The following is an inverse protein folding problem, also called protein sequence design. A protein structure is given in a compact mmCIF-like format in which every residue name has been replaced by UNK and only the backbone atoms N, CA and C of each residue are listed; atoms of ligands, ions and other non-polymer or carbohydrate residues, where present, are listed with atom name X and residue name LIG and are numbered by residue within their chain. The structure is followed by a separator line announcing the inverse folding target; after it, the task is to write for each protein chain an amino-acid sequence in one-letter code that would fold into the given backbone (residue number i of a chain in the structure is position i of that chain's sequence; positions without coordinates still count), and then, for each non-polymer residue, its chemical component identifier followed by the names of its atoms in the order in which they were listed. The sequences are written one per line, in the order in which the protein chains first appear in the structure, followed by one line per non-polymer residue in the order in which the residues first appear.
data_IF_870884202781
#
_entry.id   IF_870884202781
#
_cell.length_a   1.000
_cell.length_b   1.000
_cell.length_c   1.000
_cell.angle_alpha   90.00
_cell.angle_beta   90.00
_cell.angle_gamma   90.00
#
_symmetry.space_group_name_H-M   'P 1'
#
loop_
_entity.id
_entity.type
_entity.pdbx_description
1 polymer ?
#
# COMPACT_ATOMS: atom_id res chain seq x y z
N UNK A 1 13.32 1.15 29.96
CA UNK A 1 13.49 1.24 28.56
C UNK A 1 15.27 0.65 28.70
N UNK A 2 15.25 0.05 27.74
CA UNK A 2 16.65 -0.62 27.57
C UNK A 2 17.57 0.27 26.57
N UNK A 3 18.43 0.98 26.98
CA UNK A 3 18.88 2.08 26.47
C UNK A 3 20.61 1.45 25.25
N UNK A 4 20.82 0.41 25.37
CA UNK A 4 21.42 0.15 24.81
C UNK A 4 20.80 -0.32 23.01
N UNK A 5 19.62 -0.36 22.75
CA UNK A 5 19.22 -0.15 21.19
C UNK A 5 19.73 0.73 20.36
N UNK A 6 20.17 0.79 18.77
CA UNK A 6 21.03 1.36 18.47
C UNK A 6 19.41 2.39 17.58
N UNK A 7 18.35 1.62 17.40
CA UNK A 7 17.11 1.65 16.65
C UNK A 7 15.85 1.42 17.22
N UNK A 8 14.94 2.11 17.35
CA UNK A 8 13.82 2.16 18.26
C UNK A 8 12.67 1.74 17.46
N UNK A 9 12.43 1.80 16.03
CA UNK A 9 11.30 1.75 15.38
C UNK A 9 11.88 1.07 14.00
N UNK A 10 10.88 0.43 13.45
CA UNK A 10 11.08 -0.28 12.00
C UNK A 10 9.59 -0.12 11.21
N UNK A 11 10.14 0.52 10.04
CA UNK A 11 8.99 1.12 9.16
C UNK A 11 9.24 0.11 7.96
N UNK A 12 7.83 -0.63 7.45
CA UNK A 12 7.60 -1.66 6.69
C UNK A 12 7.27 -0.85 5.06
N UNK A 13 7.62 -1.58 4.34
CA UNK A 13 6.32 -0.96 2.95
C UNK A 13 5.74 -1.93 3.28
N UNK A 14 4.81 -2.53 2.41
CA UNK A 14 4.04 -3.16 2.15
C UNK A 14 4.66 -4.36 1.34
N UNK A 15 4.21 -3.49 -0.34
CA UNK A 15 4.04 -4.35 -1.74
C UNK A 15 5.04 -4.89 -1.81
N UNK A 16 5.29 -6.19 -2.11
CA UNK A 16 7.14 -6.63 -2.30
C UNK A 16 7.94 -6.71 -0.97
N UNK A 17 7.92 -6.39 -0.17
CA UNK A 17 8.23 -6.06 1.74
C UNK A 17 7.45 -7.13 2.32
N UNK A 18 6.73 -7.16 2.97
CA UNK A 18 5.53 -7.87 3.62
C UNK A 18 4.27 -8.40 3.16
N UNK A 19 4.00 -8.24 1.83
CA UNK A 19 2.89 -8.96 1.30
C UNK A 19 3.18 -9.07 -0.40
N UNK A 20 3.17 -9.97 -0.78
CA UNK A 20 3.24 -10.84 -2.21
C UNK A 20 2.16 -10.26 -3.03
N UNK A 21 2.19 -10.18 -4.13
CA UNK A 21 1.06 -10.69 -4.63
C UNK A 21 0.97 -12.21 -6.00
N UNK A 22 0.59 -13.31 -5.40
CA UNK A 22 0.36 -14.25 -6.61
C UNK A 22 -0.58 -14.30 -7.45
N UNK A 23 -0.30 -14.30 -8.34
CA UNK A 23 -0.96 -14.52 -9.70
C UNK A 23 -1.87 -15.97 -9.73
N UNK A 24 -2.83 -15.37 -9.92
CA UNK A 24 -4.24 -16.47 -9.52
C UNK A 24 -5.27 -15.53 -10.66
N UNK A 25 -5.30 -16.32 -12.06
CA UNK A 25 -6.18 -16.12 -12.87
C UNK A 25 -7.58 -16.02 -12.56
N UNK A 26 -8.42 -17.12 -12.29
CA UNK A 26 -9.43 -17.20 -11.66
C UNK A 26 -10.32 -16.47 -10.99
N UNK A 27 -9.26 -15.90 -9.76
CA UNK A 27 -9.66 -14.87 -9.21
C UNK A 27 -9.10 -13.53 -9.19
N UNK A 28 -8.20 -12.90 -10.22
CA UNK A 28 -8.53 -11.94 -10.93
C UNK A 28 -9.35 -11.69 -11.73
N UNK A 29 -9.44 -12.80 -12.86
CA UNK A 29 -10.88 -12.57 -13.37
C UNK A 29 -12.42 -12.32 -12.67
N UNK A 30 -12.83 -13.17 -11.52
CA UNK A 30 -13.83 -12.48 -10.25
C UNK A 30 -13.55 -11.15 -10.02
N UNK A 31 -12.77 -10.52 -9.77
CA UNK A 31 -12.39 -9.48 -9.21
C UNK A 31 -12.66 -8.51 -10.74
N UNK A 32 -12.23 -8.38 -11.87
CA UNK A 32 -12.80 -7.80 -12.76
C UNK A 32 -14.47 -7.38 -13.13
N UNK A 33 -14.99 -9.00 -12.95
CA UNK A 33 -16.42 -8.97 -13.16
C UNK A 33 -17.10 -8.49 -11.81
N UNK A 34 -16.50 -8.88 -10.67
CA UNK A 34 -16.90 -8.14 -9.67
C UNK A 34 -17.41 -6.44 -9.74
N UNK A 35 -15.89 -5.93 -10.13
CA UNK A 35 -15.41 -3.88 -10.38
C UNK A 35 -17.11 -3.76 -11.59
N UNK A 36 -17.40 -4.60 -12.48
CA UNK A 36 -18.28 -3.67 -13.63
C UNK A 36 -19.33 -4.15 -12.73
N UNK A 37 -20.01 -5.38 -12.18
CA UNK A 37 -21.25 -5.38 -11.02
C UNK A 37 -21.03 -4.19 -10.72
N UNK A 38 -20.13 -3.77 -9.35
CA UNK A 38 -20.36 -2.73 -8.80
C UNK A 38 -20.54 -1.54 -8.97
N UNK A 39 -20.01 -1.37 -10.27
CA UNK A 39 -20.28 -0.18 -10.99
C UNK A 39 -21.39 0.15 -11.60
N UNK A 40 -22.13 -0.90 -11.74
CA UNK A 40 -23.66 -1.09 -12.21
C UNK A 40 -23.42 -0.68 -13.83
N UNK A 41 -22.07 -0.96 -14.94
CA UNK A 41 -22.17 -1.19 -16.16
C UNK A 41 -22.57 -2.37 -17.16
N UNK A 42 -23.26 -1.80 -18.33
CA UNK A 42 -24.02 -2.80 -19.34
C UNK A 42 -22.68 -3.68 -20.00
N UNK A 43 -21.30 -2.56 -20.23
CA UNK A 43 -20.06 -2.99 -20.63
C UNK A 43 -19.64 -4.33 -19.92
N UNK A 44 -19.27 -5.21 -20.93
CA UNK A 44 -18.76 -6.58 -20.99
C UNK A 44 -17.78 -5.91 -19.77
N UNK A 45 -17.44 -6.63 -19.15
CA UNK A 45 -16.24 -6.75 -17.93
C UNK A 45 -14.94 -6.15 -17.79
N UNK A 46 -14.50 -6.90 -19.89
CA UNK A 46 -13.07 -7.12 -19.92
C UNK A 46 -12.86 -5.59 -20.55
N UNK A 47 -13.98 -5.20 -21.43
CA UNK A 47 -14.00 -3.91 -21.87
C UNK A 47 -13.69 -2.53 -21.03
N UNK A 48 -14.62 -3.07 -19.61
CA UNK A 48 -14.88 -2.27 -18.38
C UNK A 48 -13.62 -1.96 -17.54
N UNK A 49 -13.10 -2.90 -17.68
CA UNK A 49 -11.69 -3.50 -17.23
C UNK A 49 -10.41 -2.24 -17.88
N UNK A 50 -10.60 -2.76 -19.00
CA UNK A 50 -9.39 -1.69 -19.97
C UNK A 50 -9.51 -0.82 -19.63
N UNK A 51 -11.11 0.25 -19.75
CA UNK A 51 -11.15 1.63 -19.51
C UNK A 51 -10.81 2.34 -18.24
N UNK A 52 -10.65 1.36 -16.83
CA UNK A 52 -10.38 1.64 -15.82
C UNK A 52 -8.26 1.67 -16.32
N UNK A 53 -8.00 0.94 -16.72
CA UNK A 53 -6.73 0.71 -16.68
C UNK A 53 -6.05 1.97 -17.35
N UNK A 54 -6.89 2.51 -18.45
CA UNK A 54 -6.44 3.82 -19.44
C UNK A 54 -6.65 4.46 -18.79
N UNK A 55 -7.41 4.91 -17.79
CA UNK A 55 -7.85 6.00 -17.25
C UNK A 55 -6.94 5.92 -15.85
N UNK A 56 -6.35 5.13 -15.41
CA UNK A 56 -5.39 4.54 -14.16
C UNK A 56 -4.27 5.64 -14.73
N UNK A 57 -3.64 4.94 -15.96
CA UNK A 57 -2.75 5.53 -16.06
C UNK A 57 -2.16 7.36 -16.04
N UNK A 58 -2.88 8.23 -16.43
CA UNK A 58 -3.49 9.21 -16.43
C UNK A 58 -3.25 9.80 -14.97
N UNK A 59 -3.81 9.33 -14.05
CA UNK A 59 -3.87 9.48 -12.70
C UNK A 59 -2.80 8.87 -12.21
N UNK A 60 -2.13 7.89 -12.29
CA UNK A 60 -0.80 7.26 -11.57
C UNK A 60 0.12 8.42 -12.02
N UNK A 61 0.50 8.76 -13.21
CA UNK A 61 1.56 10.36 -13.94
C UNK A 61 1.48 11.46 -12.89
N UNK A 62 0.09 12.19 -12.60
CA UNK A 62 -0.12 13.09 -11.80
C UNK A 62 0.52 12.54 -10.28
N UNK A 63 0.10 11.45 -9.64
CA UNK A 63 0.44 10.59 -8.21
C UNK A 63 1.82 10.76 -8.08
N UNK A 64 2.24 10.35 -9.16
CA UNK A 64 3.62 10.18 -9.43
C UNK A 64 4.68 11.72 -9.54
N UNK A 65 3.99 12.95 -10.16
CA UNK A 65 4.76 13.95 -10.27
C UNK A 65 4.04 14.61 -8.83
N UNK A 66 3.25 14.82 -8.53
CA UNK A 66 2.74 15.65 -7.29
C UNK A 66 3.26 15.05 -5.76
N UNK A 67 3.71 13.69 -5.63
CA UNK A 67 3.95 12.76 -4.62
C UNK A 67 2.49 12.89 -3.85
N UNK A 68 1.88 13.03 -4.26
CA UNK A 68 0.43 12.75 -3.46
C UNK A 68 -0.49 11.17 -4.03
N UNK A 69 -1.67 11.52 -3.05
CA UNK A 69 -3.13 9.98 -3.35
C UNK A 69 -3.88 10.38 -3.24
N UNK A 70 -5.19 9.98 -4.21
CA UNK A 70 -6.43 10.89 -3.86
C UNK A 70 -6.85 9.47 -2.84
N UNK A 71 -8.12 10.43 -2.15
CA UNK A 71 -8.79 9.23 -1.50
C UNK A 71 -9.69 8.34 -2.72
N UNK A 72 -10.37 7.28 -2.33
CA UNK A 72 -11.40 6.55 -3.08
C UNK A 72 -12.41 7.28 -3.50
N UNK A 73 -12.95 8.20 -2.48
CA UNK A 73 -14.00 8.88 -3.15
C UNK A 73 -13.53 10.32 -4.74
N UNK A 74 -12.64 10.46 -4.51
CA UNK A 74 -11.41 11.33 -5.90
C UNK A 74 -11.41 10.30 -6.61
N UNK A 75 -10.73 9.47 -6.29
CA UNK A 75 -9.86 8.22 -7.79
C UNK A 75 -11.25 7.71 -8.54
N UNK A 76 -12.35 7.55 -7.92
CA UNK A 76 -13.07 7.21 -8.92
C UNK A 76 -14.44 7.91 -9.44
N UNK A 77 -14.53 8.69 -8.80
CA UNK A 77 -15.88 9.82 -9.35
C UNK A 77 -15.11 10.74 -10.16
N UNK A 78 -13.86 11.08 -9.94
CA UNK A 78 -12.94 12.03 -10.68
C UNK A 78 -11.85 11.55 -11.83
N UNK A 79 -11.44 10.72 -11.83
CA UNK A 79 -10.33 9.93 -12.21
C UNK A 79 -10.75 8.61 -13.51
N UNK A 80 -11.42 7.82 -12.53
CA UNK A 80 -11.62 6.34 -13.05
C UNK A 80 -12.81 6.52 -13.98
N UNK A 81 -13.97 6.98 -13.06
CA UNK A 81 -15.29 6.70 -13.58
C UNK A 81 -16.69 8.63 -13.83
N UNK A 82 -15.75 9.24 -14.27
CA UNK A 82 -16.19 10.91 -14.35
C UNK A 82 -17.42 11.19 -14.87
N UNK A 83 -17.92 9.88 -16.10
CA UNK A 83 -19.18 9.74 -16.75
C UNK A 83 -20.11 9.20 -16.36
N UNK A 84 -19.79 8.24 -15.15
CA UNK A 84 -20.95 7.30 -14.16
C UNK A 84 -21.68 8.46 -13.23
N UNK A 85 -23.00 8.04 -12.59
CA UNK A 85 -23.53 9.10 -11.80
C UNK A 85 -22.57 9.21 -10.40
N UNK A 86 -22.40 10.08 -10.24
CA UNK A 86 -21.45 10.23 -9.15
C UNK A 86 -22.00 10.01 -7.31
N UNK A 87 -23.14 10.25 -7.14
CA UNK A 87 -23.76 9.43 -6.31
C UNK A 87 -23.78 8.30 -6.24
N UNK A 88 -23.97 6.84 -7.08
CA UNK A 88 -23.77 5.73 -7.09
C UNK A 88 -22.36 5.75 -6.86
N UNK A 89 -21.40 5.55 -7.33
CA UNK A 89 -20.06 5.67 -7.18
C UNK A 89 -19.56 6.13 -6.44
N UNK A 90 -19.73 7.16 -5.42
CA UNK A 90 -19.28 7.19 -4.07
C UNK A 90 -19.96 6.46 -3.26
N UNK A 91 -21.25 5.80 -3.23
CA UNK A 91 -21.58 4.98 -2.69
C UNK A 91 -20.92 3.48 -2.85
N UNK A 92 -20.00 3.32 -3.69
CA UNK A 92 -19.71 2.15 -4.00
C UNK A 92 -17.88 1.89 -4.38
N UNK A 93 -16.73 3.15 -3.94
CA UNK A 93 -16.06 3.62 -4.32
C UNK A 93 -14.97 2.90 -3.39
N UNK A 94 -14.98 2.57 -2.33
CA UNK A 94 -14.34 1.77 -1.66
C UNK A 94 -14.11 0.30 -1.89
N UNK A 95 -15.53 -0.53 -2.22
CA UNK A 95 -15.41 -1.50 -2.93
C UNK A 95 -14.86 -1.92 -4.28
N UNK A 96 -15.07 -0.74 -5.01
CA UNK A 96 -14.19 -0.24 -6.23
C UNK A 96 -12.81 -0.72 -6.08
N UNK A 97 -11.89 0.02 -5.06
CA UNK A 97 -11.00 0.52 -4.52
C UNK A 97 -10.50 -1.54 -4.23
N UNK A 98 -11.31 -1.89 -3.81
CA UNK A 98 -10.75 -3.34 -3.33
C UNK A 98 -10.53 -4.26 -4.29
N UNK A 99 -12.03 -4.05 -4.92
CA UNK A 99 -11.79 -5.38 -6.22
C UNK A 99 -10.75 -5.06 -7.16
N UNK A 100 -10.36 -3.55 -7.58
CA UNK A 100 -9.57 -3.20 -8.24
C UNK A 100 -7.71 -3.90 -7.95
N UNK A 101 -7.49 -3.76 -6.50
CA UNK A 101 -6.62 -4.47 -6.14
C UNK A 101 -6.20 -5.84 -6.45
N UNK A 102 -7.68 -6.36 -6.28
CA UNK A 102 -7.51 -8.19 -6.30
C UNK A 102 -7.42 -8.53 -7.18
N UNK A 103 -7.28 -7.38 -8.91
CA UNK A 103 -7.66 -7.87 -10.23
C UNK A 103 -5.90 -7.62 -10.35
N UNK A 104 -5.12 -7.69 -9.05
CA UNK A 104 -3.52 -7.86 -9.40
C UNK A 104 -3.02 -8.89 -9.03
N UNK A 105 -3.79 -9.66 -8.13
CA UNK A 105 -3.04 -10.89 -8.16
C UNK A 105 -3.78 -11.23 -6.10
N UNK A 106 -4.20 -12.67 -5.93
CA UNK A 106 -3.90 -12.69 -4.61
C UNK A 106 -2.88 -12.30 -3.76
N UNK A 107 -3.15 -11.71 -2.59
CA UNK A 107 -2.17 -11.33 -1.69
C UNK A 107 -1.76 -12.29 -0.80
N UNK A 108 -0.48 -12.58 -0.18
CA UNK A 108 -0.35 -12.96 1.10
C UNK A 108 0.82 -12.35 1.82
N UNK A 109 0.84 -12.94 2.62
CA UNK A 109 2.29 -12.42 3.91
C UNK A 109 3.10 -13.21 3.30
N UNK A 110 4.69 -12.56 3.34
CA UNK A 110 5.90 -12.96 2.65
C UNK A 110 6.27 -14.09 3.72
N UNK A 111 7.01 -15.42 3.33
CA UNK A 111 7.10 -16.44 4.30
C UNK A 111 8.19 -15.55 5.03
N UNK A 112 8.07 -16.02 6.62
CA UNK A 112 9.01 -15.53 7.68
C UNK A 112 8.03 -14.21 7.87
N UNK A 113 6.91 -13.49 7.44
CA UNK A 113 7.11 -11.80 7.27
C UNK A 113 6.29 -11.77 8.85
N UNK A 114 5.28 -12.70 9.16
CA UNK A 114 4.70 -13.20 10.25
C UNK A 114 5.96 -13.46 11.93
N UNK A 115 6.67 -13.87 11.43
CA UNK A 115 7.42 -14.27 12.58
C UNK A 115 8.51 -12.81 12.48
N UNK A 116 8.81 -12.29 11.96
CA UNK A 116 9.42 -10.64 12.01
C UNK A 116 8.99 -10.16 12.64
N UNK A 117 7.46 -9.83 12.23
CA UNK A 117 6.63 -8.68 12.89
C UNK A 117 6.55 -9.06 14.54
N UNK A 118 6.37 -10.36 15.00
CA UNK A 118 6.04 -10.80 16.56
C UNK A 118 7.45 -10.66 16.70
N UNK A 119 8.08 -11.43 16.31
CA UNK A 119 9.83 -11.38 17.41
C UNK A 119 10.35 -9.84 17.10
N UNK A 120 10.00 -9.18 16.28
CA UNK A 120 10.80 -7.50 16.51
C UNK A 120 9.65 -6.46 17.83
N UNK A 121 8.61 -6.87 17.23
CA UNK A 121 7.69 -6.63 18.47
C UNK A 121 8.04 -7.16 20.15
N UNK A 122 8.25 -8.21 20.20
CA UNK A 122 8.55 -8.65 21.80
C UNK A 122 9.96 -8.35 22.06
N UNK A 123 10.29 -7.72 20.69
CA UNK A 123 11.91 -7.12 21.40
C UNK A 123 11.96 -5.92 21.42
N UNK A 124 10.47 -5.33 21.77
CA UNK A 124 9.90 -4.08 22.13
C UNK A 124 10.62 -2.96 21.13
N UNK A 125 10.61 -3.25 19.65
CA UNK A 125 10.63 -2.28 18.44
C UNK A 125 9.45 -1.42 18.47
N UNK A 126 9.35 -0.64 18.05
CA UNK A 126 8.01 0.28 17.94
C UNK A 126 7.68 -0.39 15.71
N UNK A 127 6.65 -0.97 15.63
CA UNK A 127 6.51 -1.09 14.03
C UNK A 127 5.70 -0.10 13.40
N UNK A 128 5.75 0.89 12.25
CA UNK A 128 5.13 1.38 11.66
C UNK A 128 5.19 0.56 9.53
N UNK A 129 3.82 0.91 9.04
CA UNK A 129 3.56 0.49 7.78
C UNK A 129 3.26 1.84 7.18
N UNK A 130 4.30 1.78 6.15
CA UNK A 130 4.45 3.19 4.95
C UNK A 130 4.06 2.96 3.64
N UNK A 131 2.72 2.64 3.28
CA UNK A 131 2.43 2.32 1.83
C UNK A 131 1.73 3.31 0.88
N UNK A 132 2.41 3.03 -0.48
CA UNK A 132 1.72 3.43 -1.30
C UNK A 132 0.71 2.84 -2.21
N UNK A 133 -0.63 3.03 -2.25
CA UNK A 133 -1.71 2.24 -2.66
C UNK A 133 -2.94 3.10 -2.51
N UNK A 134 -3.68 2.52 -3.45
CA UNK A 134 -5.15 3.06 -3.87
C UNK A 134 -6.10 1.98 -2.64
N UNK A 135 -6.53 2.24 -2.44
CA UNK A 135 -7.93 1.88 -1.38
C UNK A 135 -7.19 1.83 0.35
N UNK A 136 -8.55 2.22 1.00
CA UNK A 136 -8.33 2.20 2.15
C UNK A 136 -9.07 1.40 3.18
N UNK A 137 -9.38 0.12 2.98
CA UNK A 137 -10.10 -0.74 3.74
C UNK A 137 -8.75 -2.14 3.56
N UNK A 138 -8.62 -2.44 2.47
CA UNK A 138 -8.81 -3.89 2.79
C UNK A 138 -6.42 -3.96 3.36
N UNK A 139 -5.85 -2.90 3.45
CA UNK A 139 -4.96 -3.11 4.93
C UNK A 139 -5.29 -3.33 6.12
N UNK A 140 -6.29 -2.51 6.88
CA UNK A 140 -6.95 -2.51 8.02
C UNK A 140 -7.37 -3.91 7.99
N UNK A 141 -8.19 -3.92 7.48
CA UNK A 141 -9.07 -5.86 7.16
C UNK A 141 -8.30 -6.88 7.21
N UNK A 142 -7.30 -7.21 6.03
CA UNK A 142 -6.32 -8.13 6.59
C UNK A 142 -5.49 -7.92 7.91
N UNK A 143 -5.14 -6.74 8.61
CA UNK A 143 -4.34 -6.56 9.61
C UNK A 143 -5.36 -7.40 10.57
N UNK A 144 -6.68 -7.13 10.63
CA UNK A 144 -7.60 -8.02 11.45
C UNK A 144 -7.69 -8.86 11.52
N UNK A 145 -7.87 -9.66 10.19
CA UNK A 145 -8.30 -10.89 9.68
C UNK A 145 -7.14 -11.60 10.38
N UNK A 146 -5.95 -11.72 10.20
CA UNK A 146 -4.50 -12.52 10.54
C UNK A 146 -4.07 -12.16 11.47
N UNK A 147 -4.93 -11.05 12.54
CA UNK A 147 -4.31 -10.67 14.17
C UNK A 147 -3.33 -10.19 14.07
N UNK A 148 -3.06 -9.08 13.60
CA UNK A 148 -1.60 -8.88 13.31
C UNK A 148 -1.72 -7.22 13.35
N UNK A 149 -2.87 -6.52 13.28
CA UNK A 149 -3.14 -5.38 13.58
C UNK A 149 -2.72 -4.75 15.09
N UNK A 150 -2.79 -5.60 16.34
CA UNK A 150 -2.14 -5.47 17.40
C UNK A 150 -0.26 -4.98 17.49
N UNK A 151 0.02 -5.61 16.38
CA UNK A 151 1.48 -5.44 16.26
C UNK A 151 2.26 -4.15 15.91
N UNK A 152 1.56 -3.52 15.11
CA UNK A 152 1.73 -1.69 14.63
C UNK A 152 1.38 -0.61 15.22
N UNK A 153 2.17 0.08 15.68
CA UNK A 153 1.65 1.32 16.30
C UNK A 153 1.36 2.55 15.29
N UNK A 154 1.90 2.27 14.52
CA UNK A 154 0.94 3.55 12.83
C UNK A 154 0.94 2.59 11.46
N UNK A 155 -0.43 2.55 10.91
CA UNK A 155 -0.08 2.37 9.89
C UNK A 155 -0.71 3.25 8.53
N UNK A 156 0.93 4.00 7.80
CA UNK A 156 -0.02 4.88 7.08
C UNK A 156 -0.40 4.80 5.57
N UNK A 157 -1.45 4.74 5.15
CA UNK A 157 -1.50 4.61 3.94
C UNK A 157 -1.89 5.91 3.09
N UNK A 158 -1.39 5.69 2.06
CA UNK A 158 -1.17 7.41 1.13
C UNK A 158 -2.46 7.29 0.42
N UNK A 159 -3.67 6.55 0.44
CA UNK A 159 -4.78 7.24 -0.02
C UNK A 159 -5.84 7.53 1.27
N UNK A 160 -5.27 7.68 2.58
CA UNK A 160 -5.79 7.86 3.83
C UNK A 160 -4.95 9.36 3.89
N UNK A 161 -3.59 9.60 3.57
CA UNK A 161 -3.19 10.37 4.13
C UNK A 161 -2.70 11.21 3.04
N UNK A 162 -3.21 11.10 2.02
CA UNK A 162 -2.85 11.91 0.59
C UNK A 162 -1.48 12.48 0.25
N UNK A 163 -0.51 11.38 1.32
CA UNK A 163 0.69 12.10 1.09
C UNK A 163 1.65 10.60 0.17
N UNK A 164 2.28 10.43 -0.13
CA UNK A 164 3.30 9.52 -1.71
C UNK A 164 4.32 9.21 -1.28
N UNK A 165 4.91 8.47 -0.97
CA UNK A 165 6.76 7.90 -1.19
C UNK A 165 6.91 8.11 -3.06
N UNK A 166 8.34 9.03 -3.13
CA UNK A 166 9.31 9.27 -2.06
C UNK A 166 8.91 10.36 -1.55
N UNK A 167 7.78 11.20 -1.68
CA UNK A 167 7.81 12.61 -0.43
C UNK A 167 8.01 11.90 0.79
N UNK A 168 8.91 12.94 1.16
CA UNK A 168 9.70 12.56 2.81
C UNK A 168 8.86 12.52 3.82
N UNK A 169 7.33 13.71 3.57
CA UNK A 169 6.62 14.05 4.75
C UNK A 169 5.89 12.82 5.38
N UNK A 170 5.46 11.55 4.55
CA UNK A 170 5.13 10.49 4.55
C UNK A 170 5.40 9.75 6.17
N UNK A 171 6.96 9.70 5.47
CA UNK A 171 7.99 9.28 6.87
C UNK A 171 7.78 9.56 8.18
N UNK A 172 7.75 11.36 8.09
CA UNK A 172 7.70 12.29 9.68
C UNK A 172 6.19 12.07 10.03
N UNK A 173 5.15 11.66 9.39
CA UNK A 173 3.57 11.19 10.03
C UNK A 173 3.72 10.13 10.61
N UNK A 174 4.75 9.34 9.97
CA UNK A 174 4.16 7.95 10.60
C UNK A 174 5.58 7.71 12.17
N UNK A 175 6.35 8.48 11.43
CA UNK A 175 7.78 8.61 13.06
C UNK A 175 7.19 9.57 14.00
N UNK A 176 5.89 10.72 14.05
CA UNK A 176 5.32 11.54 14.77
C UNK A 176 4.01 10.47 15.27
N UNK A 177 3.33 9.93 14.99
CA UNK A 177 2.47 8.82 15.24
C UNK A 177 2.93 7.97 16.58
N UNK A 178 3.97 7.26 15.84
CA UNK A 178 4.81 6.16 17.36
C UNK A 178 5.84 6.84 17.71
N UNK A 179 5.75 8.52 17.92
CA UNK A 179 6.44 9.26 19.00
C UNK A 179 7.91 9.20 18.82
N UNK A 180 8.42 9.01 17.74
CA UNK A 180 10.20 8.19 17.47
C UNK A 180 10.44 9.57 16.80
N UNK A 181 12.07 9.53 16.95
CA UNK A 181 12.86 10.00 16.44
C UNK A 181 13.25 9.62 14.88
N UNK A 182 12.80 10.07 13.60
CA UNK A 182 13.47 9.62 12.81
C UNK A 182 15.03 9.02 12.45
N UNK A 183 15.85 9.24 12.93
CA UNK A 183 17.21 9.10 13.40
C UNK A 183 17.54 7.87 13.73
N UNK A 184 16.36 7.61 14.89
CA UNK A 184 16.12 6.34 15.52
C UNK A 184 15.45 4.91 14.71
N UNK A 185 15.12 5.46 13.50
CA UNK A 185 14.36 4.38 12.54
C UNK A 185 14.92 3.49 11.72
N UNK A 186 14.77 2.18 11.41
CA UNK A 186 15.17 1.39 10.13
C UNK A 186 13.74 1.57 9.00
N UNK A 187 13.83 1.65 7.72
CA UNK A 187 12.72 1.71 6.66
C UNK A 187 13.10 0.25 6.31
N UNK A 188 12.56 -0.28 5.84
CA UNK A 188 12.25 -1.72 5.25
C UNK A 188 11.46 -2.11 4.08
N UNK A 189 12.03 -1.98 2.74
CA UNK A 189 11.17 -1.99 1.39
C UNK A 189 11.81 -2.45 0.59
N UNK A 190 10.88 -2.78 -0.64
CA UNK A 190 11.64 -3.69 -1.66
C UNK A 190 12.03 -2.76 -2.95
N UNK A 191 11.78 -1.34 -3.15
CA UNK A 191 11.95 -0.26 -4.31
C UNK A 191 12.88 0.65 -3.74
N UNK A 192 14.04 0.81 -4.58
CA UNK A 192 15.64 1.78 -4.10
C UNK A 192 14.69 2.59 -4.89
N UNK A 193 14.45 3.27 -6.15
CA UNK A 193 13.76 4.40 -6.48
C UNK A 193 12.90 5.16 -5.65
N UNK A 194 11.38 4.55 -4.67
CA UNK A 194 10.36 4.89 -4.23
C UNK A 194 10.70 5.26 -2.90
N UNK A 195 11.42 4.41 -2.30
CA UNK A 195 11.41 4.19 -1.02
C UNK A 195 12.67 4.91 -0.54
N UNK A 196 13.77 4.93 -1.00
CA UNK A 196 15.57 5.26 -0.56
C UNK A 196 15.23 6.47 -0.61
N UNK A 197 15.13 7.61 -1.36
CA UNK A 197 15.02 8.94 -1.27
C UNK A 197 14.17 9.68 -0.38
N UNK A 198 13.27 9.51 -0.24
CA UNK A 198 12.27 9.95 0.72
C UNK A 198 12.44 9.75 2.29
N UNK A 199 12.78 8.48 2.54
CA UNK A 199 13.50 7.81 3.66
C UNK A 199 14.87 8.63 4.49
N UNK A 200 15.82 8.98 3.21
CA UNK A 200 16.99 9.24 3.17
C UNK A 200 16.99 10.95 3.59
N UNK A 201 15.99 11.50 3.05
CA UNK A 201 15.35 12.82 3.14
C UNK A 201 14.74 13.35 4.35
N UNK A 202 14.17 12.52 4.91
CA UNK A 202 13.35 12.75 6.08
C UNK A 202 14.05 12.19 7.24
N UNK A 203 15.78 12.03 6.79
CA UNK A 203 16.26 11.17 8.33
C UNK A 203 16.41 10.94 8.88
N UNK A 204 15.49 9.28 8.39
CA UNK A 204 15.32 7.89 8.39
C UNK A 204 16.99 7.48 8.49
N UNK A 205 17.30 6.91 10.13
CA UNK A 205 18.37 6.60 10.21
C UNK A 205 19.13 5.21 9.70
N UNK A 206 18.14 4.30 9.15
CA UNK A 206 19.12 2.73 8.09
C UNK A 206 17.78 2.69 7.26
N UNK A 207 18.04 2.77 6.06
CA UNK A 207 17.54 2.13 4.64
C UNK A 207 18.17 0.55 4.26
N UNK A 208 17.27 -0.42 4.60
CA UNK A 208 17.28 -1.95 4.13
C UNK A 208 16.28 -2.15 2.87
N UNK A 209 17.22 -2.71 2.07
CA UNK A 209 16.34 -3.12 0.96
C UNK A 209 16.01 -4.66 0.97
N UNK A 210 14.76 -5.20 0.76
CA UNK A 210 14.76 -6.57 1.01
C UNK A 210 14.41 -6.69 -0.91
N UNK A 211 15.13 -8.15 -0.94
CA UNK A 211 14.73 -8.53 -2.81
C UNK A 211 14.50 -9.50 -2.23
N UNK A 212 13.23 -9.45 -2.82
CA UNK A 212 12.45 -10.91 -3.21
C UNK A 212 12.82 -11.88 -3.95
N UNK A 213 12.88 -13.35 -3.16
CA UNK A 213 13.08 -14.31 -4.34
C UNK A 213 12.72 -14.34 -5.95
N UNK A 214 11.41 -13.83 -5.54
CA UNK A 214 10.11 -14.15 -7.00
C UNK A 214 11.43 -12.76 -8.15
N UNK A 215 11.49 -11.41 -7.54
CA UNK A 215 12.09 -10.76 -8.14
C UNK A 215 13.42 -10.94 -9.14
N UNK A 216 13.98 -11.92 -8.11
CA UNK A 216 15.46 -12.28 -9.30
C UNK A 216 15.15 -13.10 -10.42
N UNK A 217 14.19 -13.77 -10.71
CA UNK A 217 13.75 -14.64 -11.78
C UNK A 217 13.27 -13.80 -12.96
N UNK A 218 12.67 -12.67 -12.77
CA UNK A 218 11.91 -11.66 -13.76
C UNK A 218 12.55 -10.45 -14.22
N UNK A 219 14.31 -11.19 -14.16
CA UNK A 219 15.39 -10.18 -14.97
C UNK A 219 16.52 -11.33 -15.96
N UNK A 220 15.96 -12.40 -16.29
CA UNK A 220 16.80 -13.18 -17.40
C UNK A 220 15.55 -13.16 -18.59
#
# INVERSE_FOLDING_TARGET
MDNTKRYKAVFFDLGGTLRIALKDEPYMKHARRKMAEIAGTDMPYEEFFQLIEDRYEPYRKWALSEFKESDDEELWCKWLLPDYDPVRIKQVCHELSYQYRQTKGRRVVVDGGVEVIKGLHERGYKLGIISNLIGETEVPDWLEEDGLDQYFDSVILSSVCHLRKPGFEIYQLCANEMGVELADCVSVADNVKRDIPGAKKAGVGCNIIFESPEKKHAVE
#
